data_IF_450462597866
#
_entry.id   IF_450462597866
#
_cell.length_a   1.000
_cell.length_b   1.000
_cell.length_c   1.000
_cell.angle_alpha   90.00
_cell.angle_beta   90.00
_cell.angle_gamma   90.00
#
_symmetry.space_group_name_H-M   'P 1'
#
loop_
_entity.id
_entity.type
_entity.pdbx_description
1 polymer ?
#
# COMPACT_ATOMS: atom_id res chain seq x y z
N UNK A 1 2.81 13.13 -16.94
CA UNK A 1 3.38 12.23 -16.86
C UNK A 1 2.50 11.45 -17.27
N UNK A 2 2.41 10.52 -18.52
CA UNK A 2 1.79 9.00 -18.77
C UNK A 2 1.27 8.44 -17.45
N UNK A 3 0.63 7.31 -18.03
CA UNK A 3 0.02 6.77 -16.65
C UNK A 3 1.26 5.20 -16.05
N UNK A 4 1.90 5.17 -17.84
CA UNK A 4 3.37 3.99 -17.95
C UNK A 4 4.22 4.55 -16.93
N UNK A 5 4.51 6.31 -17.24
CA UNK A 5 5.51 6.55 -16.49
C UNK A 5 5.36 7.23 -15.03
N UNK A 6 3.93 7.46 -14.16
CA UNK A 6 3.66 7.19 -13.21
C UNK A 6 3.70 5.87 -12.46
N UNK A 7 3.66 5.04 -13.18
CA UNK A 7 3.75 3.18 -12.71
C UNK A 7 5.21 3.14 -12.44
N UNK A 8 5.84 3.35 -13.52
CA UNK A 8 7.57 3.51 -13.67
C UNK A 8 8.19 3.90 -12.47
N UNK A 9 7.57 5.48 -11.79
CA UNK A 9 8.09 6.18 -10.69
C UNK A 9 7.59 5.61 -9.68
N UNK A 10 6.33 5.12 -9.57
CA UNK A 10 6.15 4.79 -8.35
C UNK A 10 7.03 3.58 -7.51
N UNK A 11 7.33 2.50 -8.64
CA UNK A 11 7.69 1.28 -8.63
C UNK A 11 8.90 1.24 -7.93
N UNK A 12 9.88 2.97 -8.61
CA UNK A 12 11.03 3.02 -8.21
C UNK A 12 11.30 3.47 -6.85
N UNK A 13 10.55 4.69 -7.02
CA UNK A 13 10.10 5.15 -5.26
C UNK A 13 9.93 3.82 -4.28
N UNK A 14 8.77 2.87 -4.57
CA UNK A 14 8.74 1.57 -3.19
C UNK A 14 10.14 1.03 -3.36
N UNK A 15 11.10 0.87 -4.32
CA UNK A 15 12.42 0.04 -4.07
C UNK A 15 13.78 1.00 -3.48
N UNK A 16 13.56 2.40 -3.29
CA UNK A 16 14.03 3.30 -2.56
C UNK A 16 13.82 3.18 -1.21
N UNK A 17 12.40 3.35 -0.84
CA UNK A 17 11.82 2.94 0.23
C UNK A 17 12.33 1.82 0.76
N UNK A 18 12.03 0.83 0.24
CA UNK A 18 12.47 -0.75 0.65
C UNK A 18 13.71 -0.59 0.74
N UNK A 19 15.05 0.11 0.15
CA UNK A 19 16.55 0.25 0.49
C UNK A 19 16.50 0.80 1.83
N UNK A 20 16.11 1.71 1.86
CA UNK A 20 16.11 2.58 3.10
C UNK A 20 15.39 2.23 4.26
N UNK A 21 14.47 1.53 4.00
CA UNK A 21 13.62 1.21 5.73
C UNK A 21 13.85 -0.53 5.43
N UNK A 22 13.84 -0.93 4.43
CA UNK A 22 13.78 -2.62 4.69
C UNK A 22 12.04 -2.84 5.11
N UNK A 23 11.38 -1.97 4.36
CA UNK A 23 9.74 -1.91 4.26
C UNK A 23 9.43 -1.99 3.21
N UNK A 24 8.38 -2.94 2.34
CA UNK A 24 8.09 -3.00 1.18
C UNK A 24 6.44 -3.59 1.52
N UNK A 25 5.87 -3.01 0.28
CA UNK A 25 4.55 -3.98 0.46
C UNK A 25 4.75 -5.39 -0.39
N UNK A 26 3.62 -6.61 -0.20
CA UNK A 26 4.01 -7.76 -0.10
C UNK A 26 2.65 -8.62 -0.47
N UNK A 27 2.78 -9.29 -1.45
CA UNK A 27 1.13 -10.17 -1.61
C UNK A 27 1.25 -11.39 -0.89
N UNK A 28 0.22 -11.59 -0.10
CA UNK A 28 0.32 -13.02 0.43
C UNK A 28 -0.57 -13.99 -0.16
N UNK A 29 -0.55 -15.23 0.00
CA UNK A 29 -1.68 -15.97 -1.03
C UNK A 29 -2.81 -15.86 -0.08
N UNK A 30 -3.85 -15.47 -1.09
CA UNK A 30 -5.36 -15.20 -0.27
C UNK A 30 -5.71 -14.61 0.55
N UNK A 31 -4.69 -13.39 0.74
CA UNK A 31 -4.28 -12.11 1.74
C UNK A 31 -4.68 -10.82 0.63
N UNK A 32 -4.36 -9.47 1.11
CA UNK A 32 -4.83 -8.60 0.39
C UNK A 32 -3.40 -7.95 0.46
N UNK A 33 -2.96 -6.98 -0.18
CA UNK A 33 -1.84 -5.95 -0.37
C UNK A 33 -1.35 -6.10 1.31
N UNK A 34 -0.25 -6.37 1.72
CA UNK A 34 0.16 -6.45 3.51
C UNK A 34 1.66 -5.62 3.37
N UNK A 35 1.60 -4.50 4.17
CA UNK A 35 3.23 -3.82 4.68
C UNK A 35 4.12 -5.29 4.84
N UNK A 36 5.29 -5.45 4.88
CA UNK A 36 6.20 -6.37 5.20
C UNK A 36 7.40 -5.88 5.77
N UNK A 37 7.96 -6.75 6.80
CA UNK A 37 9.65 -6.32 7.42
C UNK A 37 10.71 -6.68 6.95
N UNK A 38 11.41 -6.85 5.70
CA UNK A 38 12.22 -7.31 5.23
C UNK A 38 13.05 -7.75 6.10
N UNK A 39 13.68 -7.12 6.85
CA UNK A 39 14.87 -6.89 7.90
C UNK A 39 14.46 -8.17 9.08
N UNK A 40 13.22 -8.47 9.62
CA UNK A 40 12.32 -9.22 10.48
C UNK A 40 12.03 -10.30 9.68
N UNK A 41 12.03 -10.41 8.40
CA UNK A 41 11.13 -10.91 7.77
C UNK A 41 9.38 -11.48 8.52
N UNK A 42 8.83 -10.52 8.69
CA UNK A 42 7.43 -10.98 9.18
C UNK A 42 6.55 -9.68 8.62
N UNK A 43 5.00 -10.16 8.65
CA UNK A 43 4.34 -9.13 7.89
C UNK A 43 4.19 -7.99 9.00
N UNK A 44 3.65 -6.93 8.80
CA UNK A 44 3.49 -5.64 9.82
C UNK A 44 1.69 -5.51 9.76
N UNK A 45 1.38 -5.83 10.97
CA UNK A 45 -0.21 -5.00 11.37
C UNK A 45 -0.31 -3.47 11.23
N UNK A 46 -0.98 -2.94 10.54
CA UNK A 46 -0.64 -1.30 10.59
C UNK A 46 -2.36 -1.07 10.63
N UNK A 47 -2.31 -0.81 11.54
CA UNK A 47 -3.90 0.14 11.72
C UNK A 47 -3.59 1.60 11.16
N UNK A 48 -4.60 1.79 10.54
CA UNK A 48 -4.44 2.50 9.58
C UNK A 48 -5.81 3.66 10.01
N UNK A 49 -5.22 4.63 10.59
CA UNK A 49 -5.89 5.85 11.33
C UNK A 49 -6.32 6.64 9.87
N UNK A 50 -5.88 7.10 8.83
CA UNK A 50 -5.84 8.16 8.00
C UNK A 50 -5.70 6.95 6.58
N UNK A 51 -6.31 7.40 5.39
CA UNK A 51 -6.83 6.58 4.65
C UNK A 51 -7.62 7.02 3.37
N UNK A 52 -7.04 6.56 1.88
CA UNK A 52 -8.27 6.41 0.85
C UNK A 52 -8.77 4.85 0.49
N UNK A 53 -9.92 4.78 1.50
CA UNK A 53 -10.63 3.40 0.38
C UNK A 53 -10.65 3.50 -0.87
N UNK A 54 -10.11 2.52 -1.85
CA UNK A 54 -10.81 2.33 -3.25
C UNK A 54 -11.50 0.78 -3.13
N UNK A 55 -12.52 1.05 -2.91
CA UNK A 55 -13.44 -0.35 -3.73
C UNK A 55 -14.07 -0.45 -5.19
N UNK A 56 -13.87 -1.73 -6.05
CA UNK A 56 -14.73 -2.39 -6.76
C UNK A 56 -15.19 -3.44 -6.69
N UNK A 57 -16.73 -2.77 -7.16
CA UNK A 57 -17.86 -3.76 -6.94
C UNK A 57 -18.69 -3.79 -8.18
N UNK A 58 -19.23 -4.33 -8.82
CA UNK A 58 -20.43 -4.38 -10.35
C UNK A 58 -19.58 -3.85 -11.29
N UNK A 59 -18.16 -3.56 -11.52
CA UNK A 59 -17.77 -2.44 -12.96
C UNK A 59 -18.05 -1.26 -11.51
N UNK A 60 -18.14 -0.79 -10.60
CA UNK A 60 -18.07 0.76 -9.85
C UNK A 60 -17.32 0.60 -9.01
N UNK A 61 -16.45 2.07 -9.15
CA UNK A 61 -15.20 2.15 -8.01
C UNK A 61 -15.97 3.06 -6.71
N UNK A 62 -15.53 2.99 -5.94
CA UNK A 62 -16.01 3.93 -5.05
C UNK A 62 -15.01 4.33 -4.07
N UNK A 63 -14.58 5.74 -4.07
CA UNK A 63 -13.48 5.78 -3.71
C UNK A 63 -13.60 7.13 -1.74
N UNK A 64 -13.48 6.11 -0.84
CA UNK A 64 -13.97 6.79 0.53
C UNK A 64 -12.62 7.23 0.94
N UNK A 65 -12.39 9.10 1.48
CA UNK A 65 -11.30 8.93 2.07
C UNK A 65 -11.95 9.08 3.70
N UNK A 66 -11.02 8.31 4.36
CA UNK A 66 -11.33 8.29 6.20
C UNK A 66 -9.87 9.22 6.91
N UNK A 67 -10.75 9.68 8.02
CA UNK A 67 -9.54 9.88 8.84
C UNK A 67 -10.14 10.12 10.26
N UNK A 68 -9.17 8.58 11.10
CA UNK A 68 -9.86 8.14 12.32
C UNK A 68 -8.63 8.60 13.32
N UNK A 69 -7.96 9.81 13.16
CA UNK A 69 -7.09 9.87 14.24
C UNK A 69 -7.35 10.63 15.46
N UNK A 70 -8.77 11.43 15.72
CA UNK A 70 -9.18 11.42 16.45
C UNK A 70 -9.90 10.51 17.12
N UNK A 71 -10.45 9.49 17.53
CA UNK A 71 -10.96 8.83 18.30
C UNK A 71 -10.28 8.70 19.18
#
# INVERSE_FOLDING_TARGET
MNQEQRITEFMRLMQEALKKTGITVAVESSRNLVVFDTTKNEPIELEITVGTEVVKEGGQTSVTVFDRSGD
#
